data_IF_781370376902
#
_entry.id   IF_781370376902
#
_cell.length_a   1.000
_cell.length_b   1.000
_cell.length_c   1.000
_cell.angle_alpha   90.00
_cell.angle_beta   90.00
_cell.angle_gamma   90.00
#
_symmetry.space_group_name_H-M   'P 1'
#
loop_
_entity.id
_entity.type
_entity.pdbx_description
1 polymer ?
#
# COMPACT_ATOMS: atom_id res chain seq x y z
N UNK A 1 3.91 4.34 17.43
CA UNK A 1 4.47 4.27 16.72
C UNK A 1 5.53 5.17 17.07
N UNK A 2 7.18 5.15 16.40
CA UNK A 2 8.24 6.01 16.60
C UNK A 2 8.13 7.09 15.88
N UNK A 3 8.67 8.29 16.57
CA UNK A 3 8.24 9.69 15.96
C UNK A 3 8.85 9.38 14.38
N UNK A 4 10.45 8.76 14.15
CA UNK A 4 10.86 8.50 13.20
C UNK A 4 10.27 8.12 12.10
N UNK A 5 9.27 6.84 12.23
CA UNK A 5 8.51 6.30 11.57
C UNK A 5 7.59 7.41 10.49
N UNK A 6 7.29 8.16 11.37
CA UNK A 6 6.06 9.42 10.93
C UNK A 6 6.76 10.21 9.86
N UNK A 7 8.25 10.68 9.96
CA UNK A 7 9.24 11.71 9.01
C UNK A 7 9.47 10.31 8.19
N UNK A 8 9.92 9.55 7.95
CA UNK A 8 9.83 8.32 7.10
C UNK A 8 8.80 8.21 6.07
N UNK A 9 7.82 7.78 6.32
CA UNK A 9 6.68 7.84 5.78
C UNK A 9 6.13 9.17 4.99
N UNK A 10 6.16 9.89 5.55
CA UNK A 10 6.07 11.25 5.07
C UNK A 10 6.99 12.24 3.59
N UNK A 11 8.76 11.36 4.15
CA UNK A 11 9.56 12.33 3.32
C UNK A 11 10.20 11.44 2.34
N UNK A 12 10.06 10.26 2.71
CA UNK A 12 10.89 9.25 2.38
C UNK A 12 10.79 8.87 0.74
N UNK A 13 12.04 8.17 -0.24
CA UNK A 13 11.50 7.42 -0.87
C UNK A 13 11.40 6.09 -0.76
N UNK A 14 10.55 5.44 -1.61
CA UNK A 14 10.06 3.74 -1.18
C UNK A 14 11.75 3.02 -0.81
N UNK A 15 12.88 3.53 -2.18
CA UNK A 15 13.83 2.61 -1.39
C UNK A 15 14.46 2.49 0.05
N UNK A 16 14.06 4.27 0.47
CA UNK A 16 14.95 4.39 1.80
C UNK A 16 13.59 3.52 2.94
N UNK A 17 12.71 3.35 2.78
CA UNK A 17 11.27 2.81 3.48
C UNK A 17 11.76 1.57 3.32
N UNK A 18 12.05 0.78 2.51
CA UNK A 18 11.74 -0.73 2.02
C UNK A 18 13.23 -1.25 3.09
N UNK A 19 14.31 -0.42 2.59
CA UNK A 19 16.08 -0.75 3.67
C UNK A 19 15.98 -0.42 5.19
N UNK A 20 14.87 0.32 5.35
CA UNK A 20 14.28 0.80 6.94
C UNK A 20 14.05 -0.47 7.28
N UNK A 21 12.95 -0.93 6.66
CA UNK A 21 12.13 -2.16 7.01
C UNK A 21 13.03 -3.41 6.79
N UNK A 22 14.05 -3.72 6.14
CA UNK A 22 14.98 -4.84 6.08
C UNK A 22 16.19 -4.84 6.75
N UNK A 23 16.18 -4.03 7.19
CA UNK A 23 17.70 -3.48 8.40
C UNK A 23 17.03 -3.67 9.65
N UNK A 24 15.75 -3.11 9.82
CA UNK A 24 15.39 -3.77 11.67
C UNK A 24 14.88 -5.49 11.35
N UNK A 25 14.51 -5.87 10.22
CA UNK A 25 14.36 -7.32 10.00
C UNK A 25 15.47 -8.33 10.40
N UNK A 26 16.71 -7.86 9.88
CA UNK A 26 18.24 -8.00 9.96
C UNK A 26 18.35 -7.96 11.36
N UNK A 27 18.63 -6.79 12.19
CA UNK A 27 18.57 -6.40 13.24
C UNK A 27 17.89 -7.35 14.13
N UNK A 28 16.66 -7.88 14.03
CA UNK A 28 15.65 -8.16 15.23
C UNK A 28 16.06 -9.89 14.95
N UNK A 29 17.24 -10.36 14.00
CA UNK A 29 17.24 -11.73 13.52
C UNK A 29 15.81 -12.50 13.27
N UNK A 30 14.88 -11.71 12.43
CA UNK A 30 13.79 -12.42 12.36
C UNK A 30 13.56 -13.48 11.00
N UNK A 31 12.87 -14.30 11.05
CA UNK A 31 12.77 -15.54 10.18
C UNK A 31 12.95 -15.11 8.82
N UNK A 32 13.78 -16.02 7.87
CA UNK A 32 13.66 -16.09 6.45
C UNK A 32 12.56 -15.43 5.77
N UNK A 33 11.35 -16.67 6.41
CA UNK A 33 10.03 -16.96 5.90
C UNK A 33 9.08 -15.05 5.99
N UNK A 34 9.48 -14.24 7.55
CA UNK A 34 9.12 -13.15 7.27
C UNK A 34 9.86 -11.80 6.91
N UNK A 35 11.05 -12.15 6.00
CA UNK A 35 11.98 -11.34 5.66
C UNK A 35 11.53 -11.33 4.04
N UNK A 36 11.82 -12.09 3.40
CA UNK A 36 10.54 -12.80 1.98
C UNK A 36 9.14 -12.02 1.63
N UNK A 37 8.65 -11.73 3.02
CA UNK A 37 6.87 -10.99 3.02
C UNK A 37 6.51 -9.79 3.28
N UNK A 38 7.39 -9.39 3.99
CA UNK A 38 7.24 -7.78 4.50
C UNK A 38 8.15 -7.26 3.19
N UNK A 39 9.06 -7.03 2.85
CA UNK A 39 9.80 -6.29 2.25
C UNK A 39 8.75 -6.20 0.93
N UNK A 40 8.39 -7.04 0.17
CA UNK A 40 7.35 -7.41 -0.96
C UNK A 40 6.27 -6.77 -0.91
N UNK A 41 5.35 -7.33 0.34
CA UNK A 41 4.65 -6.78 0.50
C UNK A 41 4.59 -4.79 0.66
N UNK A 42 5.22 -4.39 1.59
CA UNK A 42 5.03 -2.98 1.43
C UNK A 42 5.36 -2.64 0.70
N UNK A 43 6.73 -2.71 -0.55
CA UNK A 43 7.07 -2.48 -1.70
C UNK A 43 5.22 -2.19 -2.62
N UNK A 44 4.80 -2.84 -2.76
CA UNK A 44 3.53 -3.63 -3.57
C UNK A 44 2.22 -2.39 -3.06
N UNK A 45 2.34 -2.05 -1.55
CA UNK A 45 1.44 -0.93 -1.12
C UNK A 45 2.26 0.57 -1.45
N UNK A 46 3.34 0.30 -1.25
CA UNK A 46 3.99 1.78 -1.45
C UNK A 46 4.50 2.21 -2.66
N UNK A 47 4.06 1.10 -3.75
CA UNK A 47 4.29 2.05 -5.08
C UNK A 47 3.17 2.58 -5.59
N UNK A 48 2.49 2.36 -4.93
CA UNK A 48 0.94 3.05 -5.48
C UNK A 48 0.56 4.20 -3.99
N UNK A 49 1.03 4.10 -2.97
CA UNK A 49 0.88 5.12 -1.52
C UNK A 49 1.45 6.18 -1.65
N UNK A 50 3.12 6.08 -2.34
CA UNK A 50 4.25 7.34 -2.64
C UNK A 50 3.60 8.31 -4.14
N UNK A 51 3.39 7.45 -4.98
CA UNK A 51 3.02 8.49 -6.40
C UNK A 51 1.67 9.38 -5.77
N UNK A 52 0.85 9.09 -4.83
CA UNK A 52 -0.77 9.36 -4.41
C UNK A 52 0.03 10.63 -3.56
N UNK A 53 1.10 10.44 -2.68
CA UNK A 53 1.14 11.37 -1.52
C UNK A 53 2.05 12.77 -2.32
N UNK A 54 3.16 11.91 -3.66
CA UNK A 54 3.94 13.29 -4.02
C UNK A 54 2.70 14.29 -4.86
N UNK A 55 1.74 13.77 -5.23
CA UNK A 55 0.82 14.19 -6.03
C UNK A 55 -0.22 14.80 -5.34
N UNK A 56 -0.15 15.12 -3.57
CA UNK A 56 -1.51 15.37 -3.22
C UNK A 56 -2.69 14.87 -2.98
N UNK A 57 -2.68 13.78 -3.69
CA UNK A 57 -3.59 12.47 -3.96
C UNK A 57 -4.58 11.73 -2.58
N UNK A 58 -3.49 11.81 -1.41
CA UNK A 58 -3.99 10.40 -0.68
C UNK A 58 -5.22 10.78 -0.04
N UNK A 59 -5.57 8.77 0.10
CA UNK A 59 -6.94 9.49 0.48
C UNK A 59 -7.28 7.89 1.25
N UNK A 60 -8.32 7.56 2.40
CA UNK A 60 -8.18 6.46 3.39
C UNK A 60 -9.84 5.53 2.13
N UNK A 61 -9.50 4.26 3.27
CA UNK A 61 -10.24 3.29 2.80
C UNK A 61 -11.55 4.07 2.47
N UNK A 62 -12.67 4.32 3.32
CA UNK A 62 -13.34 5.44 3.33
C UNK A 62 -13.63 6.51 1.95
N UNK A 63 -12.87 6.45 1.54
CA UNK A 63 -12.54 7.37 0.27
C UNK A 63 -12.34 9.50 0.78
N UNK A 64 -11.74 8.85 2.12
CA UNK A 64 -11.60 10.66 2.60
C UNK A 64 -10.45 10.83 2.60
N UNK A 65 -10.29 12.09 1.43
CA UNK A 65 -8.83 13.02 1.86
C UNK A 65 -8.28 12.85 2.86
N UNK A 66 -6.66 12.39 2.70
CA UNK A 66 -5.41 12.74 3.71
C UNK A 66 -4.63 13.15 3.58
N UNK A 67 -4.05 14.07 4.35
CA UNK A 67 -2.65 14.70 4.11
C UNK A 67 -1.86 14.86 3.46
N UNK A 68 -0.92 13.78 4.28
CA UNK A 68 0.01 12.94 4.62
C UNK A 68 -0.34 11.48 5.01
N UNK A 69 0.80 11.14 3.95
CA UNK A 69 1.04 9.35 4.24
C UNK A 69 1.81 9.05 5.67
N UNK A 70 1.19 8.79 6.64
CA UNK A 70 1.49 8.41 7.80
C UNK A 70 1.36 6.95 8.06
N UNK A 71 1.84 6.46 8.97
CA UNK A 71 1.96 4.61 9.25
C UNK A 71 0.91 4.36 9.52
N UNK A 72 -0.43 4.78 9.83
CA UNK A 72 -1.54 4.50 9.84
C UNK A 72 -2.14 4.34 8.98
N UNK A 73 -1.85 5.48 7.82
CA UNK A 73 -2.63 4.67 6.78
C UNK A 73 -2.03 3.51 5.90
N UNK A 74 -0.79 3.88 5.87
CA UNK A 74 0.10 2.88 5.43
C UNK A 74 -0.81 1.04 6.31
N UNK A 75 -0.97 1.29 7.31
CA UNK A 75 -1.56 -0.37 7.52
C UNK A 75 -3.50 -0.21 7.14
N UNK A 76 -3.83 0.94 6.91
CA UNK A 76 -5.19 1.00 6.48
C UNK A 76 -5.42 0.33 5.19
N UNK A 77 -4.22 0.43 4.39
CA UNK A 77 -4.25 -0.24 2.84
C UNK A 77 -3.66 -1.58 3.01
N UNK A 78 -2.29 -1.67 4.22
CA UNK A 78 -1.95 -3.21 4.23
C UNK A 78 -3.44 -3.93 4.73
N UNK A 79 -4.25 -3.92 5.46
CA UNK A 79 -5.56 -4.86 5.16
C UNK A 79 -6.08 -5.54 3.75
N UNK A 80 -6.05 -6.59 3.47
CA UNK A 80 -5.93 -7.27 2.26
C UNK A 80 -7.30 -7.18 1.41
N UNK A 81 -8.19 -6.75 2.23
CA UNK A 81 -9.65 -6.26 1.13
C UNK A 81 -9.38 -4.91 0.96
N UNK A 82 -8.66 -4.11 1.62
CA UNK A 82 -8.26 -2.50 1.36
C UNK A 82 -7.26 -2.42 0.39
N UNK A 83 -6.70 -3.62 0.34
CA UNK A 83 -5.60 -3.44 -0.74
C UNK A 83 -6.02 -3.93 -2.13
N UNK A 84 -6.94 -5.05 -2.65
CA UNK A 84 -7.40 -5.23 -3.38
C UNK A 84 -8.16 -4.22 -3.73
N UNK A 85 -9.03 -3.21 -3.13
CA UNK A 85 -10.15 -2.13 -3.72
C UNK A 85 -9.27 -1.10 -4.11
N UNK A 86 -7.62 -0.97 -3.37
CA UNK A 86 -6.97 0.12 -3.73
C UNK A 86 -6.37 -0.32 -5.20
N UNK A 87 -6.17 -1.57 -5.86
CA UNK A 87 -5.79 -1.87 -6.74
C UNK A 87 -6.95 -1.28 -7.95
N UNK A 88 -8.07 -2.19 -7.89
CA UNK A 88 -8.95 -1.69 -8.59
C UNK A 88 -9.72 0.14 -8.94
N UNK A 89 -9.17 0.55 -7.85
CA UNK A 89 -9.59 2.23 -7.58
C UNK A 89 -8.67 2.67 -8.60
N UNK A 90 -7.48 2.11 -8.40
CA UNK A 90 -6.35 2.76 -9.54
C UNK A 90 -6.64 2.33 -10.65
N UNK A 91 -6.44 1.01 -11.06
CA UNK A 91 -6.67 0.46 -12.48
C UNK A 91 -7.88 1.45 -13.25
N UNK A 92 -9.21 1.40 -12.54
CA UNK A 92 -9.96 2.68 -13.46
C UNK A 92 -9.93 3.98 -13.15
N UNK A 93 -8.77 4.51 -12.23
CA UNK A 93 -8.22 6.24 -12.42
C UNK A 93 -7.50 5.67 -13.65
N UNK A 94 -6.45 5.14 -13.57
CA UNK A 94 -5.44 5.02 -15.04
C UNK A 94 -6.19 4.48 -16.25
N UNK A 95 -7.70 4.09 -16.43
CA UNK A 95 -8.28 4.03 -17.51
C UNK A 95 -9.07 5.04 -18.33
N UNK A 96 -9.29 6.01 -17.03
CA UNK A 96 -9.98 6.95 -16.72
C UNK A 96 -9.30 8.52 -17.01
N UNK A 97 -8.38 8.50 -16.98
CA UNK A 97 -7.19 9.54 -16.58
C UNK A 97 -7.71 10.72 -15.62
N UNK A 98 -8.39 10.03 -14.64
CA UNK A 98 -8.88 11.10 -13.51
C UNK A 98 -8.78 9.91 -12.02
N UNK A 99 -8.39 10.36 -11.30
CA UNK A 99 -8.44 10.03 -10.08
C UNK A 99 -9.99 9.88 -9.41
N UNK A 100 -10.51 8.42 -9.52
CA UNK A 100 -11.60 7.70 -8.93
C UNK A 100 -11.84 7.43 -7.62
N UNK A 101 -13.26 7.37 -7.33
CA UNK A 101 -13.70 6.50 -5.84
C UNK A 101 -12.86 7.20 -4.20
N UNK A 102 -13.19 8.55 -4.66
CA UNK A 102 -12.15 9.48 -3.81
C UNK A 102 -13.23 10.73 -3.42
N UNK A 103 -13.14 11.23 -2.07
CA UNK A 103 -13.84 12.35 -1.90
C UNK A 103 -12.65 13.69 -2.02
N UNK A 104 -12.36 13.38 -2.83
CA UNK A 104 -11.16 14.58 -3.08
C UNK A 104 -11.97 15.48 -3.84
N UNK A 105 -11.59 16.56 -4.21
CA UNK A 105 -12.05 17.71 -5.07
C UNK A 105 -11.98 17.25 -6.30
N UNK A 106 -12.60 17.80 -7.46
CA UNK A 106 -12.74 17.40 -8.99
C UNK A 106 -11.27 17.87 -9.30
N UNK A 107 -11.06 18.71 -9.01
CA UNK A 107 -9.87 19.81 -9.78
C UNK A 107 -8.70 19.01 -9.22
N UNK A 108 -8.53 18.60 -7.98
CA UNK A 108 -7.38 18.15 -7.41
C UNK A 108 -7.51 16.52 -8.79
N UNK A 109 -8.53 15.64 -8.92
CA UNK A 109 -8.34 14.29 -8.75
C UNK A 109 -7.98 14.13 -10.58
N UNK A 110 -8.96 15.64 -11.24
CA UNK A 110 -7.87 15.87 -12.69
C UNK A 110 -6.60 15.99 -12.98
N UNK A 111 -6.19 16.25 -12.22
CA UNK A 111 -4.25 16.53 -12.24
C UNK A 111 -3.85 14.67 -12.23
N UNK A 112 -4.37 14.03 -12.10
CA UNK A 112 -4.12 12.38 -11.79
C UNK A 112 -3.56 11.81 -13.22
N UNK A 113 -1.78 11.60 -12.66
CA UNK A 113 -1.09 10.81 -13.66
C UNK A 113 -1.23 8.88 -13.59
N UNK A 114 -1.00 8.27 -14.69
CA UNK A 114 -0.98 7.19 -14.84
C UNK A 114 -0.01 6.43 -13.63
N UNK A 115 -0.74 5.54 -13.15
CA UNK A 115 0.72 5.01 -11.44
C UNK A 115 0.53 3.68 -12.09
N UNK A 116 2.07 3.08 -12.13
CA UNK A 116 2.46 2.00 -12.80
C UNK A 116 1.88 1.08 -11.67
N UNK A 117 0.78 -0.03 -12.15
CA UNK A 117 0.46 -0.86 -11.23
C UNK A 117 0.64 -2.07 -11.17
N UNK A 118 2.27 -2.60 -12.03
CA UNK A 118 2.86 -3.50 -11.99
C UNK A 118 2.99 -4.39 -10.69
N UNK A 119 3.68 -3.76 -9.98
CA UNK A 119 4.19 -4.24 -8.29
C UNK A 119 3.07 -4.78 -7.72
N UNK A 120 2.24 -3.79 -7.37
CA UNK A 120 0.79 -3.93 -6.82
C UNK A 120 0.27 -5.45 -7.29
N UNK A 121 0.06 -5.55 -8.76
CA UNK A 121 -0.80 -5.99 -9.50
C UNK A 121 -0.32 -7.46 -9.46
N UNK A 122 1.23 -7.81 -9.52
CA UNK A 122 2.06 -8.97 -9.47
C UNK A 122 1.91 -9.53 -8.52
N UNK A 123 2.15 -8.69 -6.81
CA UNK A 123 1.94 -9.08 -5.53
C UNK A 123 0.32 -9.66 -5.68
N UNK A 124 -0.91 -8.69 -5.93
CA UNK A 124 -2.06 -9.78 -5.48
C UNK A 124 -2.10 -10.75 -6.59
N UNK A 125 -1.66 -10.66 -7.70
CA UNK A 125 -1.88 -12.24 -8.66
C UNK A 125 -1.14 -13.50 -7.73
N UNK A 126 0.00 -13.28 -7.47
CA UNK A 126 0.86 -14.43 -6.50
C UNK A 126 0.01 -14.29 -4.98
N UNK A 127 -0.90 -13.70 -4.89
CA UNK A 127 -1.55 -13.89 -3.65
C UNK A 127 -2.73 -14.94 -4.11
N UNK A 128 -3.30 -14.96 -5.45
CA UNK A 128 -4.62 -15.22 -5.77
C UNK A 128 -5.54 -14.62 -5.70
N UNK A 129 -5.15 -13.31 -5.86
CA UNK A 129 -6.43 -12.20 -6.11
C UNK A 129 -6.66 -12.41 -7.59
N UNK A 130 -8.11 -12.35 -7.82
CA UNK A 130 -8.36 -12.19 -9.06
C UNK A 130 -8.64 -10.60 -9.26
N UNK A 131 -7.89 -10.30 -10.62
CA UNK A 131 -7.73 -8.85 -11.09
C UNK A 131 -8.79 -8.02 -12.29
N UNK A 132 -9.40 -9.03 -12.57
CA UNK A 132 -10.32 -9.09 -13.70
C UNK A 132 -11.85 -8.80 -13.45
N UNK A 133 -11.94 -9.29 -12.43
CA UNK A 133 -13.22 -9.52 -11.39
C UNK A 133 -13.41 -8.96 -9.68
N UNK A 134 -13.58 -7.96 -9.81
CA UNK A 134 -13.59 -6.75 -8.20
C UNK A 134 -14.37 -8.14 -7.33
N UNK A 135 -15.74 -8.70 -7.95
CA UNK A 135 -16.33 -9.30 -6.88
C UNK A 135 -16.34 -10.41 -6.40
N UNK A 136 -15.11 -11.31 -6.89
CA UNK A 136 -14.30 -12.29 -6.60
C UNK A 136 -14.15 -12.58 -5.31
N UNK A 137 -14.05 -12.96 -4.29
CA UNK A 137 -13.04 -13.33 -3.27
C UNK A 137 -11.77 -13.67 -3.59
N UNK A 138 -10.91 -13.59 -2.33
CA UNK A 138 -9.62 -14.32 -2.30
C UNK A 138 -9.55 -15.59 -1.17
N UNK A 139 -8.93 -16.88 -0.90
CA UNK A 139 -8.52 -17.21 -0.03
C UNK A 139 -8.44 -16.61 1.04
N UNK A 140 -8.82 -17.21 2.67
CA UNK A 140 -9.07 -16.72 3.82
C UNK A 140 -7.37 -16.52 4.45
N UNK A 141 -7.13 -18.16 3.97
CA UNK A 141 -5.41 -18.09 4.20
C UNK A 141 -4.86 -17.15 3.77
N UNK A 142 -4.88 -16.32 2.48
CA UNK A 142 -3.91 -14.98 2.49
C UNK A 142 -4.23 -14.19 3.39
N UNK A 143 -5.52 -13.86 3.41
CA UNK A 143 -5.68 -13.04 4.66
C UNK A 143 -4.98 -12.56 5.75
N UNK A 144 -5.37 -14.08 6.31
CA UNK A 144 -4.47 -14.20 7.79
C UNK A 144 -3.07 -14.05 7.45
N UNK A 145 -2.41 -14.24 6.51
CA UNK A 145 -1.03 -14.13 6.37
C UNK A 145 -0.64 -13.00 6.15
N UNK A 146 -1.18 -11.95 5.93
CA UNK A 146 -1.12 -10.14 5.37
C UNK A 146 -1.31 -10.07 6.88
N UNK A 147 -2.14 -9.99 7.88
CA UNK A 147 -2.44 -9.98 8.75
C UNK A 147 -0.96 -10.48 10.00
N UNK A 148 -0.40 -11.30 9.61
CA UNK A 148 0.53 -11.76 9.72
C UNK A 148 2.17 -10.50 9.66
N UNK A 149 1.68 -10.71 8.51
CA UNK A 149 2.81 -9.89 7.96
C UNK A 149 3.05 -8.11 8.55
N UNK A 150 1.54 -7.77 8.81
CA UNK A 150 1.37 -6.36 9.22
C UNK A 150 2.03 -6.40 10.22
N UNK A 151 1.87 -6.99 11.44
CA UNK A 151 1.90 -7.51 12.96
C UNK A 151 3.70 -7.10 13.41
N UNK A 152 4.31 -7.99 12.03
CA UNK A 152 5.67 -7.96 11.96
C UNK A 152 5.80 -6.54 12.08
N UNK A 153 5.55 -5.93 10.53
CA UNK A 153 5.57 -4.56 10.39
C UNK A 153 5.60 -3.44 10.99
N UNK A 154 4.23 -3.86 12.30
CA UNK A 154 4.05 -3.04 13.48
C UNK A 154 5.28 -3.23 14.61
N UNK A 155 5.72 -4.18 14.48
CA UNK A 155 6.56 -4.30 15.80
C UNK A 155 7.98 -3.29 15.58
N UNK A 156 8.30 -3.55 13.91
CA UNK A 156 9.48 -3.07 13.59
C UNK A 156 9.12 -1.21 13.39
N UNK A 157 8.45 -1.01 12.92
CA UNK A 157 7.79 0.94 13.26
C UNK A 157 7.44 1.64 14.60
#
# INVERSE_FOLDING_TARGET
MKQESYELFRNAEIQTILETLENELKSRNESAFWRERVVPFSEAILSVLIPLRDAKMLFNPEEIAVKELTPELFFRWSDFLSLKTLAFTIQKSNESGVLLRTKLDETTCKNYKIIDLKILGDYLSRNSVNLENESLDFPISNYNLHQGVSNVIKSLL
#
